data_IF_767995453994
#
_entry.id   IF_767995453994
#
_cell.length_a   1.000
_cell.length_b   1.000
_cell.length_c   1.000
_cell.angle_alpha   90.00
_cell.angle_beta   90.00
_cell.angle_gamma   90.00
#
_symmetry.space_group_name_H-M   'P 1'
#
loop_
_entity.id
_entity.type
_entity.pdbx_description
1 polymer ?
#
# COMPACT_ATOMS: atom_id res chain seq x y z
N UNK A 1 21.57 72.21 -12.63
CA UNK A 1 22.18 71.08 -12.81
C UNK A 1 21.32 70.43 -11.24
N UNK A 2 21.06 69.75 -11.60
CA UNK A 2 19.88 68.94 -10.61
C UNK A 2 20.16 67.61 -10.69
N UNK A 3 21.11 66.95 -9.59
CA UNK A 3 21.80 65.30 -9.63
C UNK A 3 20.02 64.31 -9.53
N UNK A 4 19.84 63.59 -10.05
CA UNK A 4 19.20 62.65 -9.96
C UNK A 4 19.54 61.50 -9.36
N UNK A 5 18.68 61.43 -7.92
CA UNK A 5 19.65 59.94 -7.18
C UNK A 5 18.47 58.71 -7.56
N UNK A 6 19.59 57.98 -8.30
CA UNK A 6 18.59 56.67 -8.56
C UNK A 6 18.47 55.66 -7.19
N UNK A 7 17.05 55.77 -6.68
CA UNK A 7 17.39 54.62 -5.02
C UNK A 7 16.96 52.99 -6.05
N UNK A 8 17.94 52.01 -5.98
CA UNK A 8 17.87 50.83 -6.60
C UNK A 8 16.86 50.28 -5.54
N UNK A 9 15.97 49.69 -5.40
CA UNK A 9 15.17 48.96 -4.53
C UNK A 9 15.76 47.70 -4.91
N UNK A 10 16.45 47.19 -3.64
CA UNK A 10 16.33 44.95 -3.80
C UNK A 10 15.20 44.82 -3.10
N UNK A 11 14.56 44.12 -3.95
CA UNK A 11 13.36 43.15 -3.35
C UNK A 11 13.92 42.28 -3.07
N UNK A 12 13.99 42.16 -1.41
CA UNK A 12 14.87 40.55 -1.07
C UNK A 12 13.15 39.83 -1.01
N UNK A 13 13.20 39.08 -2.12
CA UNK A 13 12.06 38.00 -2.04
C UNK A 13 12.70 36.67 -0.68
N UNK A 14 12.14 37.01 0.64
CA UNK A 14 12.05 36.09 1.91
C UNK A 14 11.14 35.16 1.13
N UNK A 15 12.35 33.93 0.77
CA UNK A 15 11.58 31.97 0.44
C UNK A 15 11.07 31.85 2.14
N UNK A 16 10.31 32.21 2.82
CA UNK A 16 10.06 31.66 3.56
C UNK A 16 10.09 29.47 3.11
N UNK A 17 11.14 29.09 3.66
CA UNK A 17 10.72 27.88 3.44
C UNK A 17 10.13 27.23 4.31
N UNK A 18 9.06 26.90 4.31
CA UNK A 18 8.30 25.85 5.35
C UNK A 18 9.43 24.96 5.58
N UNK A 19 9.71 24.48 6.71
CA UNK A 19 10.32 23.68 7.22
C UNK A 19 9.53 22.46 7.46
N UNK A 20 9.29 21.94 7.02
CA UNK A 20 9.05 20.54 6.90
C UNK A 20 9.84 19.49 7.52
N UNK A 21 9.81 18.90 8.49
CA UNK A 21 10.61 17.93 9.41
C UNK A 21 10.10 16.99 8.09
N UNK A 22 12.14 16.12 8.18
CA UNK A 22 12.05 15.46 7.36
C UNK A 22 11.13 13.97 7.40
N UNK A 23 10.44 13.21 6.79
CA UNK A 23 9.73 12.42 6.52
C UNK A 23 10.31 11.23 7.96
N UNK A 24 9.71 10.32 8.27
CA UNK A 24 10.73 9.31 9.54
C UNK A 24 9.96 8.31 9.14
N UNK A 25 10.48 7.05 8.69
CA UNK A 25 10.62 5.92 8.38
C UNK A 25 11.11 4.81 9.31
N UNK A 26 10.76 3.79 8.83
CA UNK A 26 10.97 2.07 9.08
C UNK A 26 12.01 1.85 8.23
N UNK A 27 13.14 1.39 8.22
CA UNK A 27 13.88 1.32 7.18
C UNK A 27 15.19 -0.35 7.45
N UNK A 28 14.94 -1.19 6.13
CA UNK A 28 15.21 -2.01 6.18
C UNK A 28 16.67 -2.35 5.07
N UNK A 29 17.72 -1.75 4.99
CA UNK A 29 18.56 -2.05 3.91
C UNK A 29 18.90 -3.28 3.74
N UNK A 30 18.95 -3.35 2.37
CA UNK A 30 20.01 -4.84 2.29
C UNK A 30 21.42 -4.09 1.09
N UNK A 31 22.73 -4.05 1.17
CA UNK A 31 23.62 -4.07 0.37
C UNK A 31 23.54 -4.48 -1.11
N UNK A 32 22.61 -5.72 -1.06
CA UNK A 32 22.83 -6.82 -1.89
C UNK A 32 20.82 -6.46 -2.75
N UNK A 33 20.84 -5.65 -2.27
CA UNK A 33 19.24 -5.21 -2.79
C UNK A 33 19.79 -4.47 -3.85
N UNK A 34 18.39 -4.77 -4.83
CA UNK A 34 18.04 -4.26 -6.40
C UNK A 34 17.20 -3.73 -7.23
N UNK A 35 15.89 -3.68 -6.03
CA UNK A 35 14.56 -3.52 -5.76
C UNK A 35 14.57 -3.09 -4.14
N UNK A 36 14.02 -1.92 -4.55
CA UNK A 36 12.99 -1.40 -3.18
C UNK A 36 11.56 -1.81 -2.94
N UNK A 37 10.91 -2.81 -1.60
CA UNK A 37 9.51 -2.63 -1.21
C UNK A 37 9.25 -1.40 -0.36
N UNK A 38 8.13 -0.31 -0.70
CA UNK A 38 7.62 0.64 -0.12
C UNK A 38 6.34 0.49 -0.06
N UNK A 39 6.07 0.21 1.92
CA UNK A 39 4.94 -0.14 2.23
C UNK A 39 4.20 0.88 3.06
N UNK A 40 2.64 1.01 2.81
CA UNK A 40 2.34 1.70 3.40
C UNK A 40 1.22 1.00 4.51
N UNK A 41 1.28 1.42 5.86
CA UNK A 41 0.94 0.51 7.09
C UNK A 41 -0.97 0.73 7.21
N UNK A 42 -1.26 -0.23 7.64
CA UNK A 42 -3.18 -0.17 7.85
C UNK A 42 -3.33 0.56 9.00
N UNK A 43 -4.41 0.61 9.17
CA UNK A 43 -4.79 1.32 10.33
C UNK A 43 -5.10 0.72 11.95
N UNK A 44 -3.77 1.15 12.96
CA UNK A 44 -3.39 0.56 13.68
C UNK A 44 -3.56 0.98 15.04
N UNK A 45 -4.20 2.48 15.18
CA UNK A 45 -4.85 3.13 16.14
C UNK A 45 -6.15 3.25 16.13
N UNK A 46 -6.73 3.48 17.41
CA UNK A 46 -7.95 3.95 17.68
C UNK A 46 -8.47 5.59 17.90
N UNK A 47 -9.50 6.21 18.34
CA UNK A 47 -9.49 6.94 19.06
C UNK A 47 -8.87 7.50 20.17
N UNK A 48 -8.83 8.84 20.51
CA UNK A 48 -7.76 9.43 21.82
C UNK A 48 -7.86 10.58 22.05
N UNK A 49 -7.68 10.80 23.29
CA UNK A 49 -8.49 12.00 23.96
C UNK A 49 -7.21 13.07 24.36
N UNK A 50 -7.14 14.08 23.25
CA UNK A 50 -5.91 15.34 23.54
C UNK A 50 -5.86 15.98 25.07
N UNK A 51 -5.08 16.53 25.45
CA UNK A 51 -4.82 17.17 26.73
C UNK A 51 -5.93 18.38 27.17
N UNK A 52 -6.95 18.67 25.50
CA UNK A 52 -7.94 19.71 25.59
C UNK A 52 -9.60 19.25 26.05
N UNK A 53 -8.76 17.35 26.27
CA UNK A 53 -10.52 16.84 25.98
C UNK A 53 -11.22 16.32 24.98
N UNK A 54 -10.49 16.70 23.82
CA UNK A 54 -10.80 16.69 22.57
C UNK A 54 -10.73 15.17 22.04
N UNK A 55 -11.63 14.47 21.08
CA UNK A 55 -11.38 13.29 20.56
C UNK A 55 -10.81 13.74 19.49
N UNK A 56 -9.36 13.31 19.70
CA UNK A 56 -8.66 13.09 18.21
C UNK A 56 -9.16 11.54 17.45
N UNK A 57 -8.68 12.08 15.60
CA UNK A 57 -9.68 10.84 14.90
C UNK A 57 -8.28 10.83 13.81
N UNK A 58 -7.10 11.05 13.93
CA UNK A 58 -5.68 10.52 13.54
C UNK A 58 -4.87 10.14 14.89
N UNK A 59 -3.87 9.52 14.40
CA UNK A 59 -3.07 9.08 14.93
C UNK A 59 -1.92 10.20 15.11
N UNK A 60 -1.09 9.93 16.19
CA UNK A 60 0.21 11.47 16.41
C UNK A 60 1.12 10.71 16.61
N UNK A 61 2.54 10.60 15.99
CA UNK A 61 3.49 9.96 15.55
C UNK A 61 4.63 10.24 16.43
N UNK A 62 4.10 11.40 17.48
CA UNK A 62 4.87 12.20 18.05
C UNK A 62 4.50 11.26 19.89
N UNK A 63 3.68 10.70 19.49
CA UNK A 63 3.07 9.33 20.58
C UNK A 63 3.47 8.26 20.60
N UNK A 64 4.62 7.54 21.50
CA UNK A 64 5.45 6.33 21.43
C UNK A 64 3.96 5.10 21.27
N UNK A 65 3.02 5.01 21.61
CA UNK A 65 2.41 3.88 21.59
C UNK A 65 1.45 4.08 20.42
N UNK A 66 1.37 5.10 19.35
CA UNK A 66 0.90 4.94 18.21
C UNK A 66 2.07 4.23 17.48
N UNK A 67 3.15 5.16 17.86
CA UNK A 67 4.35 4.89 16.97
C UNK A 67 5.01 3.45 17.05
N UNK A 68 4.33 2.60 18.32
CA UNK A 68 4.63 1.30 18.45
C UNK A 68 3.85 0.22 17.58
N UNK A 69 2.14 1.01 17.52
CA UNK A 69 1.42 -0.12 17.15
C UNK A 69 1.73 -0.09 15.43
N UNK A 70 2.12 1.13 15.01
CA UNK A 70 2.44 1.19 13.30
C UNK A 70 3.90 0.28 13.25
N UNK A 71 4.94 0.26 14.46
CA UNK A 71 6.05 -0.64 13.83
C UNK A 71 5.54 -1.79 13.76
N UNK A 72 4.72 -2.52 14.77
CA UNK A 72 4.59 -3.87 14.77
C UNK A 72 3.82 -4.73 13.75
N UNK A 73 2.95 -3.52 13.22
CA UNK A 73 2.99 -3.99 11.20
C UNK A 73 3.23 -4.17 10.37
N UNK A 74 4.35 -3.23 10.48
CA UNK A 74 5.84 -2.69 9.74
C UNK A 74 6.25 -3.94 9.88
N UNK A 75 7.10 -4.24 10.61
CA UNK A 75 7.47 -5.38 10.94
C UNK A 75 7.44 -6.15 10.82
N UNK A 76 6.49 -6.82 10.88
CA UNK A 76 5.59 -8.33 10.47
C UNK A 76 5.43 -8.35 8.98
N UNK A 77 5.32 -7.48 8.46
CA UNK A 77 4.87 -7.69 7.11
C UNK A 77 6.34 -7.56 6.17
N UNK A 78 7.59 -6.58 6.96
CA UNK A 78 9.18 -7.06 6.59
C UNK A 78 9.46 -8.16 6.47
N UNK A 79 9.10 -8.66 7.35
CA UNK A 79 9.67 -10.35 8.19
C UNK A 79 8.76 -11.32 7.19
N UNK A 80 7.95 -11.36 7.05
CA UNK A 80 6.86 -12.16 6.70
C UNK A 80 6.65 -11.98 4.92
N UNK A 81 6.76 -11.07 4.47
CA UNK A 81 6.42 -11.28 2.63
C UNK A 81 7.67 -9.98 2.14
N UNK A 82 8.46 -9.47 2.97
CA UNK A 82 9.48 -8.59 1.92
C UNK A 82 10.37 -9.78 1.15
N UNK A 83 11.07 -9.79 0.20
CA UNK A 83 11.86 -10.73 -0.52
C UNK A 83 13.22 -10.45 0.37
N UNK A 84 14.21 -11.40 0.34
CA UNK A 84 15.88 -10.95 0.96
C UNK A 84 16.31 -9.88 0.19
N UNK A 85 16.01 -9.71 -1.10
CA UNK A 85 17.11 -9.72 -2.49
C UNK A 85 16.18 -7.91 -2.51
N UNK A 86 15.30 -7.10 -1.71
CA UNK A 86 14.61 -5.85 -1.56
C UNK A 86 15.16 -5.31 -0.31
N UNK A 87 15.54 -4.49 -0.44
CA UNK A 87 15.16 -3.02 0.61
C UNK A 87 13.81 -2.87 0.99
N UNK A 88 13.62 -2.28 2.17
CA UNK A 88 12.46 -2.13 3.30
C UNK A 88 12.39 -0.84 3.45
N UNK A 89 11.24 -0.16 2.89
CA UNK A 89 10.74 1.24 3.58
C UNK A 89 9.61 1.46 3.68
N UNK A 90 9.21 2.08 5.03
CA UNK A 90 7.57 2.44 5.58
C UNK A 90 7.26 3.57 6.31
N UNK A 91 6.85 4.46 5.53
CA UNK A 91 6.82 5.94 6.62
C UNK A 91 6.30 5.77 7.76
N UNK A 92 5.92 6.37 8.77
CA UNK A 92 5.84 6.37 9.58
C UNK A 92 4.57 8.17 9.68
N UNK A 93 2.78 7.93 9.60
CA UNK A 93 2.63 8.66 9.10
C UNK A 93 0.85 9.14 9.78
N UNK A 94 0.55 9.90 10.21
CA UNK A 94 -0.79 10.13 11.06
C UNK A 94 -2.17 9.77 10.21
N UNK A 95 -1.81 8.10 10.58
CA UNK A 95 -3.03 7.19 9.94
C UNK A 95 -4.68 8.27 10.38
N UNK A 96 -5.21 7.68 9.86
CA UNK A 96 -6.67 8.01 10.24
C UNK A 96 -7.20 6.70 11.53
N UNK A 97 -7.98 6.92 12.05
CA UNK A 97 -8.00 6.28 13.37
C UNK A 97 -9.50 5.12 13.33
N UNK A 98 -9.51 3.92 13.97
CA UNK A 98 -10.61 3.11 13.66
C UNK A 98 -11.68 3.60 13.23
N UNK A 99 -12.05 3.99 14.57
CA UNK A 99 -13.08 4.87 14.58
C UNK A 99 -13.31 6.10 13.84
N UNK A 100 -12.45 6.67 13.86
CA UNK A 100 -12.57 7.76 12.99
C UNK A 100 -12.97 7.53 11.24
N UNK A 101 -12.57 6.34 10.90
CA UNK A 101 -13.18 5.85 9.49
C UNK A 101 -14.62 5.04 9.55
N UNK A 102 -14.28 4.33 10.64
CA UNK A 102 -15.64 3.68 10.26
C UNK A 102 -17.11 3.15 11.15
N UNK A 103 -17.46 4.10 12.26
CA UNK A 103 -18.06 4.77 12.96
C UNK A 103 -19.23 5.69 12.02
N UNK A 104 -18.66 6.41 11.00
CA UNK A 104 -19.50 7.25 10.01
C UNK A 104 -18.52 6.59 8.53
N UNK A 105 -18.52 6.35 7.79
CA UNK A 105 -18.29 5.77 6.66
C UNK A 105 -18.34 6.57 5.40
N UNK A 106 -19.40 7.55 6.02
CA UNK A 106 -19.23 8.90 5.09
C UNK A 106 -17.88 9.70 4.87
N UNK A 107 -17.12 9.72 6.19
CA UNK A 107 -16.06 10.57 6.57
C UNK A 107 -14.81 9.35 6.11
N UNK A 108 -14.60 8.14 5.61
CA UNK A 108 -13.82 7.15 4.88
C UNK A 108 -13.17 7.81 4.53
N UNK A 109 -13.33 8.34 2.97
CA UNK A 109 -12.16 8.88 1.20
C UNK A 109 -11.85 10.59 2.23
N UNK A 110 -12.91 11.25 2.76
CA UNK A 110 -12.03 12.63 3.19
C UNK A 110 -10.74 12.44 4.47
N UNK A 111 -11.18 11.42 5.47
CA UNK A 111 -9.88 11.05 6.68
C UNK A 111 -8.88 10.07 5.65
N UNK A 112 -9.07 9.37 4.94
CA UNK A 112 -8.18 8.37 4.14
C UNK A 112 -6.97 9.47 3.49
N UNK A 113 -7.58 10.39 2.61
CA UNK A 113 -7.45 11.42 1.92
C UNK A 113 -6.40 12.63 2.68
N UNK A 114 -6.71 13.09 3.59
CA UNK A 114 -6.25 13.64 4.53
C UNK A 114 -4.77 12.85 4.87
N UNK A 115 -4.61 11.68 5.54
CA UNK A 115 -3.77 11.06 5.92
C UNK A 115 -2.60 10.39 5.11
N UNK A 116 -3.21 10.35 3.81
CA UNK A 116 -2.41 10.12 2.62
C UNK A 116 -1.28 11.57 2.51
N UNK A 117 -2.14 12.56 2.32
CA UNK A 117 -1.21 14.03 2.25
C UNK A 117 0.37 13.50 2.64
N UNK A 118 0.59 13.16 4.16
CA UNK A 118 1.69 12.66 4.72
C UNK A 118 2.44 11.49 4.00
N UNK A 119 1.63 10.70 3.21
CA UNK A 119 2.22 9.10 2.83
C UNK A 119 2.50 10.00 1.37
N UNK A 120 2.29 10.95 0.62
CA UNK A 120 2.85 10.96 -0.28
C UNK A 120 4.03 11.82 -0.62
N UNK A 121 4.41 12.69 0.35
CA UNK A 121 5.46 13.67 1.00
C UNK A 121 6.43 12.65 1.35
N UNK A 122 6.26 11.58 2.01
CA UNK A 122 7.38 10.55 2.62
C UNK A 122 7.22 10.08 0.89
N UNK A 123 6.47 9.43 0.35
CA UNK A 123 7.47 8.70 -0.95
C UNK A 123 8.09 10.08 -2.08
N UNK A 124 7.67 10.83 -2.04
CA UNK A 124 8.52 11.84 -2.47
C UNK A 124 9.48 12.19 -2.50
N UNK A 125 10.04 12.27 -1.29
CA UNK A 125 10.85 12.35 -0.27
C UNK A 125 11.73 10.64 -0.05
N UNK A 126 11.00 9.76 -0.45
CA UNK A 126 11.94 8.49 -0.66
C UNK A 126 12.77 8.29 -2.29
N UNK A 127 11.12 8.97 -3.21
CA UNK A 127 12.06 8.50 -4.39
C UNK A 127 13.16 9.77 -4.54
N UNK A 128 13.57 11.10 -4.34
CA UNK A 128 14.52 12.06 -4.33
C UNK A 128 15.80 11.68 -3.08
N UNK A 129 16.07 10.61 -2.13
CA UNK A 129 16.88 10.62 -1.30
C UNK A 129 17.00 9.38 -0.76
N UNK A 130 16.31 8.38 -1.05
CA UNK A 130 16.44 7.12 -0.35
C UNK A 130 15.94 5.57 -1.40
N UNK A 131 15.69 5.84 -2.86
CA UNK A 131 15.39 4.98 -3.73
C UNK A 131 16.74 4.76 -4.29
N UNK A 132 17.96 5.64 -4.68
CA UNK A 132 18.82 5.50 -5.60
C UNK A 132 18.38 4.78 -7.11
N UNK A 133 17.04 5.38 -7.60
CA UNK A 133 17.15 4.97 -9.20
C UNK A 133 16.79 3.07 -9.08
N UNK A 134 16.58 2.88 -7.46
CA UNK A 134 16.24 1.05 -7.83
C UNK A 134 14.66 0.57 -8.70
N UNK A 135 14.52 0.21 -9.34
CA UNK A 135 12.76 -0.78 -9.32
C UNK A 135 12.16 -0.88 -7.76
N UNK A 136 11.18 -0.45 -7.65
CA UNK A 136 10.75 -0.29 -6.65
C UNK A 136 8.80 -1.09 -6.81
N UNK A 137 8.23 -2.02 -5.71
CA UNK A 137 7.40 -2.14 -5.09
C UNK A 137 6.41 -1.49 -4.62
N UNK A 138 5.10 -1.25 -5.00
CA UNK A 138 4.53 -0.04 -3.96
C UNK A 138 3.61 -1.68 -3.49
N UNK A 139 3.32 -1.41 -2.04
CA UNK A 139 2.42 -1.96 -0.92
C UNK A 139 1.73 -1.52 -0.23
N UNK A 140 0.25 -1.70 0.00
CA UNK A 140 -0.54 -1.04 1.03
C UNK A 140 -1.37 -1.91 1.48
N UNK A 141 -1.92 -1.52 3.16
CA UNK A 141 -3.07 -2.83 3.33
C UNK A 141 -3.94 -1.68 4.14
N UNK A 142 -5.09 -2.28 3.78
CA UNK A 142 -6.68 -1.33 4.29
C UNK A 142 -6.54 0.14 4.07
N UNK A 143 -6.36 1.36 4.87
CA UNK A 143 -5.68 2.54 4.89
C UNK A 143 -4.95 2.54 3.90
N UNK A 144 -4.01 1.73 3.98
CA UNK A 144 -2.52 2.01 3.15
C UNK A 144 -2.69 1.01 1.59
N UNK A 145 -3.81 0.47 1.52
CA UNK A 145 -4.21 -0.01 0.21
C UNK A 145 -5.27 1.33 -0.23
N UNK A 146 -5.79 1.62 0.02
CA UNK A 146 -5.77 3.50 -0.48
C UNK A 146 -5.08 4.18 -0.84
N UNK A 147 -3.87 4.65 0.50
CA UNK A 147 -3.11 5.39 -0.14
C UNK A 147 -1.96 5.06 -1.24
N UNK A 148 -1.89 3.28 -1.62
CA UNK A 148 -1.45 3.26 -2.72
C UNK A 148 -2.19 3.26 -3.82
N UNK A 149 -3.53 3.59 -4.13
CA UNK A 149 -4.00 3.78 -5.03
C UNK A 149 -4.86 5.36 -5.27
N UNK A 150 -4.07 6.05 -4.49
CA UNK A 150 -3.78 7.46 -4.72
C UNK A 150 -2.67 7.67 -5.08
N UNK A 151 -1.23 7.14 -4.53
CA UNK A 151 0.21 7.19 -5.27
C UNK A 151 0.34 7.14 -6.71
N UNK A 152 -0.02 5.86 -6.65
CA UNK A 152 -0.55 5.70 -8.05
C UNK A 152 -0.79 6.62 -9.36
N UNK A 153 -1.64 7.59 -8.62
CA UNK A 153 -2.50 8.80 -9.21
C UNK A 153 -1.46 9.96 -9.44
N UNK A 154 -0.53 9.68 -8.70
CA UNK A 154 0.62 10.98 -8.28
C UNK A 154 1.88 10.72 -8.59
N UNK A 155 2.11 9.35 -9.47
CA UNK A 155 3.76 8.97 -9.84
C UNK A 155 4.10 9.68 -11.73
N UNK A 156 4.99 10.48 -11.63
CA UNK A 156 5.21 10.64 -12.86
C UNK A 156 5.48 9.59 -13.75
N UNK A 157 5.61 9.70 -15.37
CA UNK A 157 5.86 8.22 -16.16
C UNK A 157 6.83 7.99 -16.04
N UNK A 158 8.27 8.41 -15.59
CA UNK A 158 9.44 7.76 -14.91
C UNK A 158 9.14 6.96 -13.75
N UNK A 159 9.00 7.66 -13.12
CA UNK A 159 8.60 7.06 -11.82
C UNK A 159 7.28 5.39 -12.01
N UNK A 160 6.48 5.67 -12.94
CA UNK A 160 5.40 4.68 -13.26
C UNK A 160 6.42 3.72 -14.34
N UNK A 161 7.12 3.91 -14.58
CA UNK A 161 7.97 3.30 -15.51
C UNK A 161 9.39 1.96 -14.79
N UNK A 162 9.10 2.77 -13.37
CA UNK A 162 10.40 2.27 -12.74
C UNK A 162 9.66 1.43 -11.83
N UNK A 163 8.31 1.34 -11.33
CA UNK A 163 7.27 0.56 -10.68
C UNK A 163 7.42 -0.64 -11.41
N UNK A 164 7.62 -2.13 -9.91
CA UNK A 164 7.49 -3.60 -10.47
C UNK A 164 6.20 -4.17 -10.83
N UNK A 165 5.47 -3.24 -9.66
CA UNK A 165 3.76 -3.76 -9.55
C UNK A 165 3.29 -2.65 -8.01
N UNK A 166 2.44 -2.68 -8.46
CA UNK A 166 1.24 -2.21 -6.76
C UNK A 166 0.82 -3.09 -6.30
N UNK A 167 0.31 -3.96 -5.08
CA UNK A 167 -0.43 -4.23 -4.16
C UNK A 167 -1.18 -3.46 -3.43
N UNK A 168 -2.37 -3.35 -3.83
CA UNK A 168 -3.18 -2.84 -2.96
C UNK A 168 -4.51 -3.92 -2.14
N UNK A 169 -4.03 -4.13 -0.94
CA UNK A 169 -4.70 -5.39 -0.59
C UNK A 169 -5.78 -4.69 0.82
N UNK A 170 -6.41 -5.82 1.36
CA UNK A 170 -7.74 -5.38 1.40
C UNK A 170 -8.41 -3.88 1.21
N UNK A 171 -8.17 -3.09 -0.12
CA UNK A 171 -9.13 -2.27 -0.40
C UNK A 171 -9.05 -2.25 -2.42
N UNK A 172 -10.32 -1.49 -2.24
CA UNK A 172 -10.88 -1.77 -3.55
C UNK A 172 -9.98 -0.49 -4.75
N UNK A 173 -10.04 -1.36 -6.12
CA UNK A 173 -9.51 -0.36 -7.25
C UNK A 173 -11.59 -0.31 -8.04
N UNK A 174 -11.49 1.23 -8.37
CA UNK A 174 -12.48 1.18 -9.20
C UNK A 174 -12.91 1.35 -10.31
N UNK A 175 -13.63 1.70 -11.15
CA UNK A 175 -13.81 1.57 -12.47
C UNK A 175 -13.33 2.92 -12.95
N UNK A 176 -13.43 3.99 -12.06
CA UNK A 176 -12.71 5.43 -11.82
C UNK A 176 -11.24 5.12 -12.12
N UNK A 177 -10.83 4.30 -11.17
CA UNK A 177 -8.99 4.30 -10.51
C UNK A 177 -8.13 3.66 -12.21
N UNK A 178 -9.48 2.70 -13.04
CA UNK A 178 -8.70 1.95 -13.83
C UNK A 178 -8.24 3.12 -15.29
N UNK A 179 -9.05 4.29 -15.11
CA UNK A 179 -8.67 5.71 -16.60
C UNK A 179 -7.38 6.07 -16.32
N UNK A 180 -7.07 5.72 -15.03
CA UNK A 180 -5.91 6.33 -14.80
C UNK A 180 -4.61 5.53 -15.25
N UNK A 181 -3.54 6.30 -15.94
CA UNK A 181 -2.56 5.41 -17.16
C UNK A 181 -1.44 4.47 -16.18
N UNK A 182 -1.19 5.16 -15.02
CA UNK A 182 -0.44 4.15 -14.32
C UNK A 182 -1.17 3.23 -13.03
N UNK A 183 -3.10 3.05 -13.68
CA UNK A 183 -3.39 1.84 -12.33
C UNK A 183 -4.06 1.11 -13.52
N UNK A 184 -3.16 -0.24 -13.94
CA UNK A 184 -3.02 -1.44 -15.05
C UNK A 184 -3.28 -2.70 -14.38
N UNK A 185 -4.28 -3.18 -14.18
CA UNK A 185 -5.00 -4.20 -13.56
C UNK A 185 -3.83 -5.67 -14.10
N UNK A 186 -3.43 -6.46 -13.49
CA UNK A 186 -2.53 -7.53 -13.09
C UNK A 186 -3.50 -8.79 -13.78
N UNK A 187 -2.58 -9.33 -14.82
CA UNK A 187 -3.72 -10.51 -15.20
C UNK A 187 -2.37 -11.92 -15.76
N UNK A 188 -1.83 -11.86 -14.75
CA UNK A 188 -0.64 -13.17 -14.84
C UNK A 188 0.41 -12.85 -13.50
N UNK A 189 0.66 -14.28 -13.41
CA UNK A 189 2.03 -14.40 -12.07
C UNK A 189 3.24 -12.88 -12.15
N UNK A 190 3.52 -12.59 -13.42
CA UNK A 190 4.85 -12.50 -13.24
C UNK A 190 4.26 -11.28 -14.35
N UNK A 191 3.29 -10.12 -14.58
CA UNK A 191 3.21 -9.04 -15.56
C UNK A 191 3.80 -7.91 -14.75
N UNK A 192 4.46 -6.71 -15.34
CA UNK A 192 5.25 -6.02 -14.45
C UNK A 192 4.47 -4.43 -14.65
N UNK A 193 4.83 -3.63 -14.01
CA UNK A 193 3.83 -2.07 -14.26
C UNK A 193 2.88 -2.25 -13.97
N UNK A 194 1.79 -3.22 -12.96
CA UNK A 194 0.77 -3.22 -12.75
C UNK A 194 -0.23 -3.19 -11.48
N UNK A 195 -1.26 -3.23 -11.05
CA UNK A 195 -1.64 -3.30 -10.22
C UNK A 195 -2.19 -4.66 -9.50
N UNK A 196 -1.82 -4.84 -8.59
CA UNK A 196 -2.90 -6.64 -7.57
C UNK A 196 -3.75 -5.62 -7.27
N UNK A 197 -5.10 -6.53 -6.75
CA UNK A 197 -6.11 -5.70 -6.00
C UNK A 197 -6.74 -7.32 -5.36
N UNK A 198 -6.90 -7.66 -4.23
CA UNK A 198 -7.53 -8.45 -3.86
C UNK A 198 -8.28 -8.43 -2.50
N UNK A 199 -9.37 -8.88 -2.18
CA UNK A 199 -10.34 -8.65 -0.62
C UNK A 199 -10.89 -10.30 -0.29
N UNK A 200 -10.75 -10.87 0.79
CA UNK A 200 -10.78 -12.05 1.05
C UNK A 200 -12.45 -12.34 1.44
N UNK A 201 -13.00 -12.75 1.42
CA UNK A 201 -14.46 -13.50 2.31
C UNK A 201 -14.77 -14.58 2.22
N UNK A 202 -15.65 -15.06 3.12
CA UNK A 202 -16.11 -16.65 2.95
C UNK A 202 -17.46 -16.82 1.88
N UNK A 203 -18.02 -15.36 1.64
CA UNK A 203 -19.09 -15.22 0.67
C UNK A 203 -19.29 -13.48 0.10
N UNK A 204 -19.59 -13.03 -1.20
CA UNK A 204 -19.86 -12.01 -1.24
C UNK A 204 -20.97 -10.66 -0.42
N UNK A 205 -21.11 -11.80 0.32
CA UNK A 205 -22.34 -10.77 1.32
C UNK A 205 -21.63 -10.03 2.65
N UNK A 206 -20.48 -10.91 2.67
CA UNK A 206 -19.64 -10.67 4.12
C UNK A 206 -18.67 -9.47 3.76
N UNK A 207 -18.25 -9.12 2.56
CA UNK A 207 -17.74 -7.45 2.21
C UNK A 207 -18.37 -6.60 2.51
N UNK A 208 -17.52 -6.17 2.89
CA UNK A 208 -17.62 -4.32 3.91
C UNK A 208 -17.40 -3.25 2.51
N UNK A 209 -18.87 -2.69 2.65
CA UNK A 209 -18.96 -1.87 1.03
C UNK A 209 -17.57 -0.55 1.13
N UNK A 210 -17.59 0.04 1.68
CA UNK A 210 -16.59 1.33 1.84
C UNK A 210 -14.99 0.37 1.44
N UNK A 211 -14.80 -0.87 1.85
CA UNK A 211 -13.37 -1.04 1.54
C UNK A 211 -13.00 -2.14 -0.09
N UNK A 212 -14.43 -2.94 -0.37
CA UNK A 212 -14.26 -3.34 -1.04
C UNK A 212 -15.62 -3.61 -2.35
N UNK A 213 -16.46 -2.91 -1.69
CA UNK A 213 -18.00 -2.95 -2.44
C UNK A 213 -17.54 -2.32 -4.16
N UNK A 214 -17.19 -1.59 -4.66
CA UNK A 214 -16.89 -1.46 -5.72
C UNK A 214 -15.84 -1.77 -6.48
N UNK A 215 -14.65 -3.15 -6.20
CA UNK A 215 -13.73 -3.18 -6.90
C UNK A 215 -14.06 -3.75 -8.19
N UNK A 216 -13.17 -3.34 -9.19
CA UNK A 216 -13.33 -3.50 -10.46
C UNK A 216 -12.49 -4.10 -11.17
N UNK A 217 -11.64 -4.61 -9.98
CA UNK A 217 -10.27 -5.85 -10.86
C UNK A 217 -10.19 -6.40 -9.26
N UNK A 218 -9.98 -8.15 -9.19
CA UNK A 218 -9.33 -8.81 -8.23
C UNK A 218 -8.21 -10.16 -9.30
N UNK A 219 -7.55 -10.89 -8.27
CA UNK A 219 -6.95 -11.91 -9.14
C UNK A 219 -6.51 -12.65 -7.44
N UNK A 220 -6.51 -14.04 -7.64
CA UNK A 220 -6.11 -14.79 -6.54
C UNK A 220 -5.01 -15.00 -6.17
N UNK A 221 -4.81 -14.98 -4.86
CA UNK A 221 -3.33 -14.30 -4.58
C UNK A 221 -2.54 -15.29 -4.23
N UNK A 222 -2.68 -16.59 -4.49
CA UNK A 222 -2.53 -18.23 -4.57
C UNK A 222 -2.24 -18.82 -6.02
N UNK A 223 -2.61 -18.34 -7.31
CA UNK A 223 -2.03 -19.04 -8.65
C UNK A 223 -1.93 -17.77 -9.09
N UNK A 224 -2.54 -16.37 -8.82
CA UNK A 224 -2.34 -14.99 -9.72
C UNK A 224 -3.07 -15.51 -10.87
N UNK A 225 -4.23 -15.77 -10.77
CA UNK A 225 -5.23 -16.09 -11.99
C UNK A 225 -5.98 -15.03 -11.62
N UNK A 226 -6.88 -14.58 -12.75
CA UNK A 226 -8.08 -13.40 -13.20
C UNK A 226 -9.31 -14.46 -13.32
N UNK A 227 -9.42 -15.97 -13.69
CA UNK A 227 -10.01 -16.23 -13.91
C UNK A 227 -10.88 -17.23 -12.51
N UNK A 228 -11.81 -17.49 -12.57
CA UNK A 228 -12.74 -18.22 -11.22
C UNK A 228 -11.56 -20.24 -11.21
N UNK A 229 -10.80 -20.00 -11.08
CA UNK A 229 -10.00 -21.47 -11.18
C UNK A 229 -9.09 -21.03 -9.53
N UNK A 230 -9.58 -22.99 -8.83
CA UNK A 230 -9.84 -22.49 -7.24
C UNK A 230 -8.15 -22.80 -7.28
N UNK A 231 -7.29 -22.40 -6.48
CA UNK A 231 -6.00 -23.03 -5.62
C UNK A 231 -5.98 -23.45 -4.28
N UNK A 232 -6.07 -24.20 -4.24
CA UNK A 232 -5.50 -25.30 -2.95
C UNK A 232 -4.14 -25.10 -2.14
N UNK A 233 -4.32 -24.55 -1.07
CA UNK A 233 -3.02 -24.39 -0.45
C UNK A 233 -3.30 -24.62 1.41
N UNK A 234 -2.08 -24.68 2.07
CA UNK A 234 -1.74 -24.81 3.62
C UNK A 234 -1.85 -23.70 3.91
N UNK A 235 -2.41 -23.40 4.77
CA UNK A 235 -2.52 -22.25 5.47
C UNK A 235 -1.88 -22.19 6.99
N UNK A 236 -0.92 -21.79 7.28
CA UNK A 236 0.14 -22.39 8.66
C UNK A 236 0.40 -20.63 9.42
N UNK A 237 -0.59 -20.29 9.77
CA UNK A 237 0.04 -19.02 10.67
C UNK A 237 -1.00 -18.92 11.94
N UNK A 238 -0.07 -18.48 13.33
CA UNK A 238 -0.79 -18.14 14.62
C UNK A 238 -1.39 -19.04 15.38
N UNK A 239 -0.86 -19.92 14.90
CA UNK A 239 -1.23 -21.65 15.42
C UNK A 239 -2.24 -22.32 15.03
N UNK A 240 -2.59 -21.22 13.81
CA UNK A 240 -3.58 -22.43 13.00
C UNK A 240 -3.22 -23.09 12.16
N UNK A 241 -3.48 -24.14 11.93
CA UNK A 241 -3.25 -25.07 10.33
C UNK A 241 -4.65 -25.44 9.45
N UNK A 242 -4.89 -24.86 8.11
CA UNK A 242 -6.08 -25.41 7.32
C UNK A 242 -5.61 -25.64 6.22
N UNK A 243 -6.09 -26.47 5.64
CA UNK A 243 -6.66 -27.02 3.89
C UNK A 243 -7.53 -25.56 3.69
N UNK A 244 -6.93 -24.37 2.96
CA UNK A 244 -8.11 -23.95 2.26
C UNK A 244 -8.31 -23.62 1.05
N UNK A 245 -9.10 -23.17 0.33
CA UNK A 245 -9.09 -23.15 -1.16
C UNK A 245 -9.73 -21.68 -1.20
N UNK A 246 -8.76 -20.90 -2.39
CA UNK A 246 -8.88 -19.84 -2.88
C UNK A 246 -9.89 -19.68 -4.09
N UNK A 247 -11.06 -19.40 -4.25
CA UNK A 247 -11.01 -18.74 -5.90
C UNK A 247 -11.71 -17.38 -6.26
N UNK A 248 -11.40 -16.80 -6.92
CA UNK A 248 -11.90 -15.41 -7.64
C UNK A 248 -13.29 -15.55 -8.02
N UNK A 249 -13.75 -15.20 -7.31
CA UNK A 249 -15.53 -14.87 -7.91
C UNK A 249 -15.04 -13.24 -9.12
N UNK A 250 -15.19 -13.83 -10.31
CA UNK A 250 -14.91 -12.95 -11.36
C UNK A 250 -16.09 -11.90 -11.27
N UNK A 251 -17.19 -11.64 -10.96
CA UNK A 251 -18.51 -10.92 -11.02
C UNK A 251 -18.15 -10.16 -10.23
N UNK A 252 -18.23 -10.48 -8.52
CA UNK A 252 -17.81 -8.98 -7.58
C UNK A 252 -16.21 -8.68 -7.72
N UNK A 253 -15.48 -9.66 -7.89
CA UNK A 253 -13.99 -9.91 -7.89
C UNK A 253 -13.42 -9.92 -6.55
N UNK A 254 -13.92 -10.73 -6.02
CA UNK A 254 -13.66 -10.70 -4.06
C UNK A 254 -13.05 -12.17 -4.41
N UNK A 255 -11.82 -12.23 -3.47
CA UNK A 255 -11.80 -14.04 -3.39
C UNK A 255 -12.13 -14.78 -2.40
N UNK A 256 -13.19 -15.51 -2.54
CA UNK A 256 -13.71 -16.55 -2.14
C UNK A 256 -13.05 -17.98 -1.18
N UNK A 257 -12.52 -17.78 0.19
CA UNK A 257 -11.97 -18.75 0.86
C UNK A 257 -13.04 -19.33 1.20
N UNK A 258 -12.77 -20.99 1.47
CA UNK A 258 -13.34 -22.37 2.16
C UNK A 258 -12.51 -22.59 2.60
N UNK A 259 -12.65 -24.07 3.91
CA UNK A 259 -11.82 -24.02 4.48
C UNK A 259 -11.22 -23.62 6.15
N UNK A 260 -11.52 -22.70 5.69
CA UNK A 260 -10.94 -21.54 6.92
C UNK A 260 -11.86 -22.04 8.47
N UNK A 261 -11.32 -22.77 9.42
CA UNK A 261 -11.92 -23.08 10.70
C UNK A 261 -11.05 -22.05 11.95
N UNK A 262 -10.37 -21.67 11.64
CA UNK A 262 -9.83 -20.44 13.05
C UNK A 262 -10.98 -19.26 13.19
N UNK A 263 -10.84 -18.35 14.16
CA UNK A 263 -11.03 -17.33 14.16
C UNK A 263 -10.93 -16.13 13.69
N UNK A 264 -11.39 -15.19 12.98
CA UNK A 264 -10.71 -13.70 12.69
C UNK A 264 -11.91 -12.71 13.45
N UNK A 265 -10.65 -11.68 13.68
CA UNK A 265 -11.39 -10.49 14.39
C UNK A 265 -12.37 -9.97 13.25
N UNK A 266 -13.35 -9.68 13.61
CA UNK A 266 -14.27 -8.22 12.76
C UNK A 266 -13.83 -7.14 13.08
N UNK A 267 -13.72 -6.66 11.90
CA UNK A 267 -13.63 -4.75 12.08
C UNK A 267 -14.96 -4.45 12.60
N UNK A 268 -14.32 -3.51 13.69
CA UNK A 268 -15.39 -2.53 14.45
C UNK A 268 -16.37 -1.88 13.57
N UNK A 269 -17.55 -1.94 14.39
CA UNK A 269 -18.65 -0.76 13.28
C UNK A 269 -19.20 -1.50 12.01
N UNK A 270 -18.20 -2.60 11.24
CA UNK A 270 -18.82 -2.62 9.76
C UNK A 270 -18.20 -4.01 9.20
N UNK A 271 -17.30 -4.50 10.30
CA UNK A 271 -17.17 -5.97 9.87
C UNK A 271 -18.22 -7.29 9.98
N UNK A 272 -18.74 -8.17 9.13
CA UNK A 272 -19.42 -9.20 9.04
C UNK A 272 -18.67 -10.67 9.05
N UNK A 273 -19.38 -11.71 9.86
CA UNK A 273 -19.10 -13.05 10.08
C UNK A 273 -18.91 -13.46 8.53
N UNK A 274 -17.54 -14.12 8.08
CA UNK A 274 -17.00 -14.46 7.04
C UNK A 274 -16.12 -13.49 5.87
N UNK A 275 -16.11 -12.32 6.71
CA UNK A 275 -14.93 -10.78 6.04
C UNK A 275 -13.66 -11.66 7.06
N UNK A 276 -12.39 -11.30 6.02
CA UNK A 276 -11.43 -11.82 6.40
C UNK A 276 -10.62 -10.75 6.17
N UNK A 277 -10.82 -9.47 6.21
CA UNK A 277 -10.06 -8.40 6.08
C UNK A 277 -8.71 -8.32 7.01
N UNK A 278 -8.91 -8.69 8.36
CA UNK A 278 -8.02 -9.25 9.29
C UNK A 278 -7.02 -10.10 8.71
N UNK A 279 -7.11 -10.73 7.98
CA UNK A 279 -5.98 -12.00 7.82
C UNK A 279 -5.91 -11.87 6.24
N UNK A 280 -5.19 -10.65 5.36
CA UNK A 280 -5.51 -10.21 4.39
C UNK A 280 -4.02 -10.86 3.43
N UNK A 281 -3.14 -10.44 4.99
CA UNK A 281 -1.36 -10.83 4.63
C UNK A 281 -1.16 -12.01 5.44
N UNK A 282 -1.68 -12.50 6.72
CA UNK A 282 -1.41 -13.50 6.83
C UNK A 282 -2.07 -14.53 6.09
N UNK A 283 -2.68 -14.91 5.21
CA UNK A 283 -3.29 -15.78 4.48
C UNK A 283 -2.71 -15.82 3.37
N UNK A 284 -2.15 -15.13 2.45
CA UNK A 284 -0.93 -15.30 1.57
C UNK A 284 0.33 -14.89 1.86
N UNK A 285 0.96 -14.62 2.77
CA UNK A 285 2.24 -14.37 2.98
C UNK A 285 3.08 -14.94 2.42
N UNK A 286 3.49 -16.77 2.09
CA UNK A 286 4.23 -16.95 1.48
C UNK A 286 4.42 -16.55 -0.28
N UNK A 287 2.90 -16.87 -0.53
CA UNK A 287 2.68 -16.53 -1.86
C UNK A 287 3.00 -15.28 -2.10
N UNK A 288 2.67 -14.15 -1.57
CA UNK A 288 3.11 -12.61 -1.37
C UNK A 288 4.32 -12.45 -1.65
N UNK A 289 5.54 -13.08 -0.82
CA UNK A 289 6.81 -13.29 -0.79
C UNK A 289 7.73 -13.56 -1.93
N UNK A 290 6.93 -14.68 -2.59
CA UNK A 290 7.21 -15.77 -4.35
C UNK A 290 6.69 -14.71 -5.23
N UNK A 291 5.99 -14.03 -5.07
CA UNK A 291 4.98 -13.36 -6.36
C UNK A 291 6.22 -11.85 -6.44
N UNK A 292 6.25 -11.56 -5.12
CA UNK A 292 6.91 -9.84 -5.30
C UNK A 292 8.44 -10.09 -6.02
N UNK A 293 9.32 -11.72 -5.45
CA UNK A 293 10.10 -11.73 -6.15
C UNK A 293 9.98 -12.11 -7.69
N UNK A 294 9.28 -13.05 -8.15
CA UNK A 294 9.16 -13.21 -9.48
C UNK A 294 9.00 -11.93 -10.11
N UNK A 295 8.03 -10.88 -10.14
CA UNK A 295 8.09 -9.69 -10.97
C UNK A 295 9.18 -8.79 -10.11
N UNK A 296 10.04 -8.98 -9.48
CA UNK A 296 11.15 -8.64 -9.36
C UNK A 296 11.98 -8.64 -10.24
N UNK A 297 12.38 -10.25 -10.33
CA UNK A 297 13.26 -10.96 -11.28
C UNK A 297 12.67 -10.49 -12.80
N UNK A 298 10.90 -10.30 -12.88
CA UNK A 298 10.72 -10.59 -14.16
C UNK A 298 11.67 -8.95 -14.72
N UNK A 299 11.08 -7.70 -13.61
CA UNK A 299 11.85 -6.40 -14.25
C UNK A 299 12.80 -6.48 -14.59
N UNK A 300 14.07 -6.92 -13.52
CA UNK A 300 15.50 -7.16 -13.95
C UNK A 300 15.54 -7.66 -15.34
N UNK A 301 14.75 -8.75 -15.58
CA UNK A 301 14.79 -9.18 -17.15
C UNK A 301 14.82 -8.25 -18.14
N UNK A 302 14.02 -7.46 -17.64
CA UNK A 302 13.73 -6.36 -18.88
C UNK A 302 14.69 -5.35 -19.38
N UNK A 303 15.12 -5.05 -18.20
CA UNK A 303 15.90 -3.96 -17.77
C UNK A 303 17.38 -4.26 -18.15
N UNK A 304 17.45 -5.51 -18.39
CA UNK A 304 18.58 -6.07 -19.05
C UNK A 304 18.59 -6.63 -20.42
N UNK A 305 17.63 -6.65 -20.76
CA UNK A 305 17.24 -6.69 -22.92
C UNK A 305 17.00 -5.47 -23.27
N UNK A 306 16.64 -4.35 -22.66
CA UNK A 306 16.86 -3.02 -23.37
C UNK A 306 18.39 -2.44 -23.29
N UNK A 307 19.38 -2.57 -22.24
CA UNK A 307 20.63 -2.04 -21.90
C UNK A 307 21.41 -2.95 -23.48
N UNK A 308 20.91 -4.22 -23.50
CA UNK A 308 21.41 -4.99 -24.97
C UNK A 308 21.47 -4.48 -26.20
N UNK A 309 19.95 -3.76 -26.18
CA UNK A 309 19.70 -3.36 -27.56
C UNK A 309 20.21 -2.00 -27.95
N UNK A 310 20.58 -1.79 -26.89
CA UNK A 310 21.02 0.06 -27.01
C UNK A 310 22.49 -0.28 -27.81
N UNK A 311 23.00 -0.81 -27.43
CA UNK A 311 24.15 -1.13 -28.10
C UNK A 311 25.02 -1.34 -29.42
N UNK A 312 23.87 -1.93 -30.24
CA UNK A 312 23.55 -2.50 -31.37
C UNK A 312 23.30 -1.38 -32.78
N UNK A 313 23.76 -0.15 -32.54
CA UNK A 313 23.86 0.97 -33.17
C UNK A 313 24.77 1.85 -33.80
#
# INVERSE_FOLDING_TARGET
>A
MIKQISIFGVLLLLWTACSHSQPDFYIRTNDQATTDLFYICSTETADWINTQGDTMHFADMTRPEHRAALYSEIRGVDSLVCPETCSFYAPYYNQATIEGLLRDTTLFIPRCAKATEEVMQAFDYYMQHLNHDHPFVLMGYSQGGFAVVELLKHLTPEQASCMVAAYVIGYQVTESDLRHPSIRAAQCTNDIGVTICYNSVASAEAAIPVLSGNTAIGINPINWSTEATPATYVFDFGGVSDTLTATLDTLSHLTLIEGYKGTCSLIPFVGKPGNYHCLEIPLYYRSLKENIALRCEAKHGMLKNDNTTSFRY
#
